data_IF_907982074666
#
_entry.id   IF_907982074666
#
_cell.length_a   1.000
_cell.length_b   1.000
_cell.length_c   1.000
_cell.angle_alpha   90.00
_cell.angle_beta   90.00
_cell.angle_gamma   90.00
#
_symmetry.space_group_name_H-M   'P 1'
#
loop_
_entity.id
_entity.type
_entity.pdbx_description
1 polymer ?
#
# COMPACT_ATOMS: atom_id res chain seq x y z
N UNK A 1 -13.48 -9.12 -15.61
CA UNK A 1 -14.41 -8.51 -16.79
C UNK A 1 -15.62 -7.58 -15.99
N UNK A 2 -15.75 -6.16 -16.22
CA UNK A 2 -16.46 -4.86 -15.28
C UNK A 2 -16.21 -3.77 -17.00
N UNK A 3 -16.82 -3.94 -17.51
CA UNK A 3 -18.05 -2.95 -18.87
C UNK A 3 -18.60 -2.28 -18.50
N UNK A 4 -19.15 -1.77 -17.30
CA UNK A 4 -20.52 -0.46 -17.12
C UNK A 4 -19.57 0.74 -16.69
N UNK A 5 -18.54 0.34 -15.96
CA UNK A 5 -18.09 1.52 -14.92
C UNK A 5 -17.07 2.21 -16.24
N UNK A 6 -16.53 1.85 -17.44
CA UNK A 6 -15.77 2.59 -18.11
C UNK A 6 -16.06 3.53 -18.50
N UNK A 7 -14.94 4.77 -17.63
CA UNK A 7 -15.79 6.43 -18.57
C UNK A 7 -16.83 6.80 -17.84
N UNK A 8 -17.32 6.35 -16.55
CA UNK A 8 -18.34 6.85 -15.77
C UNK A 8 -17.65 7.97 -15.47
N UNK A 9 -16.53 8.21 -14.83
CA UNK A 9 -15.57 9.66 -14.21
C UNK A 9 -15.84 10.61 -15.44
N UNK A 10 -14.73 9.98 -16.58
CA UNK A 10 -15.07 11.03 -17.36
C UNK A 10 -16.47 12.07 -18.14
N UNK A 11 -17.29 10.80 -18.27
CA UNK A 11 -18.40 11.68 -18.66
C UNK A 11 -18.78 12.38 -17.46
N UNK A 12 -18.75 12.05 -16.45
CA UNK A 12 -19.49 12.71 -15.16
C UNK A 12 -18.59 14.33 -15.11
N UNK A 13 -17.85 13.86 -15.20
CA UNK A 13 -16.79 15.50 -15.35
C UNK A 13 -16.46 16.13 -16.22
N UNK A 14 -16.74 15.73 -17.36
CA UNK A 14 -17.24 16.31 -18.85
C UNK A 14 -18.47 16.86 -19.11
N UNK A 15 -19.66 16.50 -18.27
CA UNK A 15 -21.25 16.94 -18.02
C UNK A 15 -21.24 18.42 -17.02
N UNK A 16 -20.27 17.91 -15.96
CA UNK A 16 -20.54 19.01 -14.73
C UNK A 16 -19.69 20.71 -15.55
N UNK A 17 -18.50 20.11 -16.31
CA UNK A 17 -17.57 21.00 -17.21
C UNK A 17 -18.63 21.50 -18.70
N UNK A 18 -19.42 21.02 -19.15
CA UNK A 18 -20.69 21.53 -20.27
C UNK A 18 -21.24 22.41 -19.39
N UNK A 19 -21.67 21.96 -18.59
CA UNK A 19 -22.87 22.87 -17.50
C UNK A 19 -22.60 24.35 -16.83
N UNK A 20 -20.74 24.15 -16.29
CA UNK A 20 -20.33 25.75 -16.39
C UNK A 20 -20.01 26.37 -17.70
N UNK A 21 -19.82 25.56 -18.71
CA UNK A 21 -19.13 26.64 -19.72
C UNK A 21 -21.04 26.86 -20.52
N UNK A 22 -21.82 26.48 -20.46
CA UNK A 22 -23.41 26.84 -21.25
C UNK A 22 -23.59 28.16 -20.03
N UNK A 23 -23.49 27.87 -18.93
CA UNK A 23 -23.77 28.82 -17.48
C UNK A 23 -22.98 30.08 -18.14
N UNK A 24 -21.30 30.15 -18.29
CA UNK A 24 -20.92 30.96 -18.31
C UNK A 24 -19.97 31.10 -19.76
N UNK A 25 -20.50 31.25 -20.87
CA UNK A 25 -20.61 31.09 -22.48
C UNK A 25 -18.91 31.08 -22.74
N UNK A 26 -17.92 30.47 -22.17
CA UNK A 26 -16.63 30.64 -21.74
C UNK A 26 -15.89 29.18 -22.08
N UNK A 27 -15.28 28.47 -23.17
CA UNK A 27 -14.82 27.30 -23.04
C UNK A 27 -13.15 27.39 -22.82
N UNK A 28 -12.91 26.99 -21.42
CA UNK A 28 -11.25 26.71 -20.74
C UNK A 28 -11.36 25.56 -21.06
N UNK A 29 -9.98 25.65 -22.11
CA UNK A 29 -9.41 24.24 -23.24
C UNK A 29 -8.08 24.19 -21.98
N UNK A 30 -7.70 24.83 -20.51
CA UNK A 30 -6.92 24.19 -19.66
C UNK A 30 -7.89 23.69 -18.83
N UNK A 31 -9.05 23.66 -18.69
CA UNK A 31 -9.97 22.76 -17.72
C UNK A 31 -10.38 21.65 -18.09
N UNK A 32 -10.51 21.32 -19.87
CA UNK A 32 -10.97 20.37 -20.36
C UNK A 32 -9.09 19.43 -20.12
N UNK A 33 -8.10 19.77 -20.42
CA UNK A 33 -6.99 19.06 -19.77
C UNK A 33 -7.11 18.52 -18.65
N UNK A 34 -7.47 19.09 -17.70
CA UNK A 34 -7.75 18.23 -16.14
C UNK A 34 -8.06 17.90 -16.43
N UNK A 35 -9.64 18.20 -16.70
CA UNK A 35 -10.81 16.86 -16.37
C UNK A 35 -10.82 15.73 -17.12
N UNK A 36 -10.25 15.83 -18.66
CA UNK A 36 -9.50 14.89 -19.37
C UNK A 36 -7.84 13.77 -18.82
N UNK A 37 -7.55 14.78 -18.27
CA UNK A 37 -5.94 14.03 -17.24
C UNK A 37 -6.96 13.22 -15.82
N UNK A 38 -7.97 13.67 -14.72
CA UNK A 38 -8.40 12.81 -14.02
C UNK A 38 -8.56 11.53 -14.08
N UNK A 39 -9.35 10.94 -15.13
CA UNK A 39 -9.87 9.62 -15.06
C UNK A 39 -8.50 9.13 -15.28
N UNK A 40 -7.28 9.27 -16.15
CA UNK A 40 -6.05 8.61 -16.12
C UNK A 40 -5.39 8.25 -14.58
N UNK A 41 -5.43 9.50 -13.92
CA UNK A 41 -5.15 9.36 -12.63
C UNK A 41 -5.96 8.34 -12.00
N UNK A 42 -6.70 8.12 -11.86
CA UNK A 42 -7.54 7.32 -11.47
C UNK A 42 -7.20 5.64 -11.62
N UNK A 43 -6.64 5.75 -13.09
CA UNK A 43 -6.69 4.68 -13.80
C UNK A 43 -5.23 4.05 -13.38
N UNK A 44 -4.47 4.76 -13.49
CA UNK A 44 -3.28 4.92 -12.60
C UNK A 44 -2.94 4.21 -11.61
N UNK A 45 -3.91 5.00 -10.74
CA UNK A 45 -3.61 4.22 -9.20
C UNK A 45 -4.16 2.96 -9.03
N UNK A 46 -5.20 2.84 -9.68
CA UNK A 46 -6.13 1.35 -9.51
C UNK A 46 -4.85 0.19 -10.24
N UNK A 47 -4.48 0.80 -11.52
CA UNK A 47 -3.24 -0.39 -11.65
C UNK A 47 -2.08 -0.80 -10.83
N UNK A 48 -1.57 0.67 -10.33
CA UNK A 48 -0.98 -0.11 -9.35
C UNK A 48 -1.34 -0.69 -7.97
N UNK A 49 -2.35 -0.13 -7.67
CA UNK A 49 -3.16 -1.27 -6.66
C UNK A 49 -3.39 -2.76 -6.98
N UNK A 50 -3.41 -3.06 -8.37
CA UNK A 50 -3.82 -4.47 -8.65
C UNK A 50 -2.34 -5.14 -8.62
N UNK A 51 -1.26 -4.41 -9.20
CA UNK A 51 0.29 -4.68 -8.73
C UNK A 51 0.57 -5.39 -7.59
N UNK A 52 0.16 -4.87 -6.73
CA UNK A 52 0.86 -4.77 -5.35
C UNK A 52 -0.27 -5.18 -4.38
N UNK A 53 -1.50 -5.03 -4.38
CA UNK A 53 -2.60 -5.82 -3.20
C UNK A 53 -3.76 -6.88 -4.09
N UNK A 54 -4.37 -7.14 -3.36
CA UNK A 54 -5.90 -8.17 -4.21
C UNK A 54 -6.78 -7.25 -4.81
N UNK A 55 -7.16 -8.28 -5.93
CA UNK A 55 -8.26 -7.02 -6.84
C UNK A 55 -9.13 -6.36 -6.40
N UNK A 56 -9.81 -7.02 -4.74
CA UNK A 56 -11.21 -5.96 -4.32
C UNK A 56 -10.37 -4.45 -3.73
N UNK A 57 -9.33 -4.36 -3.63
CA UNK A 57 -8.23 -2.96 -3.39
C UNK A 57 -7.92 -2.06 -4.36
N UNK A 58 -9.09 -1.05 -3.98
CA UNK A 58 -8.95 -0.17 -4.99
C UNK A 58 -9.84 1.30 -4.77
N UNK A 59 -9.77 2.14 -5.02
CA UNK A 59 -9.90 3.90 -5.33
C UNK A 59 -11.24 3.99 -6.30
N UNK A 60 -12.10 4.00 -5.43
CA UNK A 60 -13.63 3.83 -6.50
C UNK A 60 -13.34 5.69 -6.64
N UNK A 61 -14.37 5.47 -7.74
CA UNK A 61 -14.44 7.06 -8.34
C UNK A 61 -15.15 8.22 -7.86
N UNK A 62 -15.67 7.66 -7.04
CA UNK A 62 -16.00 8.66 -6.30
C UNK A 62 -14.89 9.64 -5.39
N UNK A 63 -14.12 9.48 -5.29
CA UNK A 63 -13.04 10.17 -4.75
C UNK A 63 -13.06 11.46 -5.33
N UNK A 64 -13.18 11.27 -6.47
CA UNK A 64 -12.59 12.32 -7.82
C UNK A 64 -13.79 12.88 -8.32
N UNK A 65 -15.02 12.69 -8.38
CA UNK A 65 -16.73 13.38 -8.65
C UNK A 65 -16.60 14.37 -7.80
N UNK A 66 -15.66 14.89 -6.41
CA UNK A 66 -16.26 16.70 -6.01
C UNK A 66 -15.15 17.62 -7.01
N UNK A 67 -13.90 16.86 -7.77
CA UNK A 67 -12.97 17.95 -8.51
C UNK A 67 -13.78 19.33 -8.94
N UNK A 68 -13.04 20.23 -8.51
CA UNK A 68 -13.45 21.98 -9.41
C UNK A 68 -13.45 21.93 -10.31
N UNK A 69 -14.38 23.11 -10.85
CA UNK A 69 -14.92 23.72 -12.41
C UNK A 69 -13.84 24.52 -12.47
N UNK A 70 -12.52 24.75 -12.15
CA UNK A 70 -12.13 25.83 -11.76
C UNK A 70 -10.34 25.44 -11.97
N UNK A 71 -8.99 26.51 -12.45
CA UNK A 71 -7.59 25.84 -12.79
C UNK A 71 -7.00 25.49 -11.16
N UNK A 72 -6.99 26.81 -10.54
CA UNK A 72 -6.64 27.00 -9.45
C UNK A 72 -7.17 25.84 -8.17
N UNK A 73 -8.68 26.22 -8.36
CA UNK A 73 -9.51 25.31 -7.03
C UNK A 73 -9.34 23.77 -7.16
N UNK A 74 -8.94 23.36 -8.68
CA UNK A 74 -8.65 21.91 -9.31
C UNK A 74 -7.25 21.50 -8.74
N UNK A 75 -5.92 22.45 -9.34
CA UNK A 75 -5.37 22.07 -8.49
C UNK A 75 -4.91 22.01 -6.68
N UNK A 76 -5.25 23.08 -5.87
CA UNK A 76 -5.24 22.86 -4.44
C UNK A 76 -6.11 21.71 -4.07
N UNK A 77 -7.71 21.29 -4.89
CA UNK A 77 -7.78 19.95 -3.86
C UNK A 77 -7.26 19.05 -4.60
N UNK A 78 -6.38 18.66 -5.89
CA UNK A 78 -5.91 17.73 -6.02
C UNK A 78 -4.57 17.08 -5.12
N UNK A 79 -4.01 18.27 -5.09
CA UNK A 79 -2.92 18.43 -4.17
C UNK A 79 -3.30 18.06 -2.78
N UNK A 80 -4.43 18.09 -2.02
CA UNK A 80 -4.69 17.98 -0.49
C UNK A 80 -5.55 16.54 -1.02
N UNK A 81 -6.11 16.25 -1.64
CA UNK A 81 -6.53 14.97 -1.94
C UNK A 81 -5.28 13.88 -1.67
N UNK A 82 -4.53 13.91 -3.04
CA UNK A 82 -2.92 13.27 -3.44
C UNK A 82 -2.62 12.93 -1.36
N UNK A 83 -2.19 14.39 -1.15
CA UNK A 83 -1.22 14.02 -0.04
C UNK A 83 -2.06 13.54 1.51
N UNK A 84 -3.35 13.88 1.66
CA UNK A 84 -4.07 13.85 2.77
C UNK A 84 -5.03 12.12 2.72
N UNK A 85 -5.15 11.76 1.25
CA UNK A 85 -6.13 10.63 1.18
C UNK A 85 -5.68 9.68 0.20
N UNK A 86 -5.00 10.08 -1.01
CA UNK A 86 -4.55 9.11 -1.86
C UNK A 86 -3.40 8.43 -1.54
N UNK A 87 -1.96 8.86 -0.45
CA UNK A 87 -1.09 8.76 -0.17
C UNK A 87 -1.32 7.99 1.16
N UNK A 88 -1.85 8.40 1.86
CA UNK A 88 -2.50 7.45 3.12
C UNK A 88 -3.09 6.13 2.96
N UNK A 89 -4.15 6.05 2.19
CA UNK A 89 -4.16 4.80 1.19
C UNK A 89 -3.64 3.87 0.57
N UNK A 90 -2.49 4.22 0.04
CA UNK A 90 -1.55 3.68 -0.87
C UNK A 90 -0.57 3.21 0.04
N UNK A 91 -0.18 3.68 1.30
CA UNK A 91 0.71 3.49 1.94
C UNK A 91 -0.13 1.71 2.95
N UNK A 92 -0.55 2.08 3.31
CA UNK A 92 -1.56 0.87 3.96
C UNK A 92 -1.98 -0.32 3.29
N UNK A 93 -2.37 0.21 1.95
CA UNK A 93 -2.77 -0.88 0.61
C UNK A 93 -1.72 -2.09 0.43
N UNK A 94 -0.56 -1.43 0.06
CA UNK A 94 0.66 -1.70 -0.13
C UNK A 94 1.47 -2.36 0.84
N UNK A 95 1.64 -2.00 1.72
CA UNK A 95 1.80 -2.72 3.24
C UNK A 95 0.76 -4.35 3.64
N UNK A 96 -0.09 -3.63 3.36
CA UNK A 96 -0.97 -5.15 3.53
C UNK A 96 -0.79 -6.30 2.55
N UNK A 97 -0.69 -5.80 1.38
CA UNK A 97 -0.19 -6.40 0.29
C UNK A 97 0.69 -6.99 0.65
N UNK A 98 1.89 -6.06 0.44
CA UNK A 98 3.16 -7.28 0.66
C UNK A 98 3.35 -8.35 2.11
N UNK A 99 2.69 -7.46 3.14
CA UNK A 99 2.46 -8.75 4.26
C UNK A 99 1.80 -9.92 3.85
N UNK A 100 0.63 -10.03 2.84
CA UNK A 100 -0.51 -11.15 2.71
C UNK A 100 0.25 -11.86 1.30
N UNK A 101 1.08 -10.77 0.64
CA UNK A 101 1.41 -11.58 -0.88
C UNK A 101 2.78 -11.68 -1.33
N UNK A 102 3.78 -11.12 -0.83
CA UNK A 102 5.21 -10.64 -0.84
C UNK A 102 5.15 -9.53 -2.03
N UNK A 103 6.62 -9.82 -2.49
CA UNK A 103 6.68 -8.70 -3.55
C UNK A 103 5.97 -9.37 -4.46
N UNK A 104 5.07 -9.07 -5.56
CA UNK A 104 5.00 -9.60 -6.59
C UNK A 104 4.34 -8.37 -8.29
N UNK A 105 5.57 -7.58 -7.31
CA UNK A 105 6.21 -6.50 -8.66
C UNK A 105 7.05 -5.88 -8.72
N UNK A 106 7.99 -5.41 -9.42
CA UNK A 106 8.55 -4.22 -9.24
C UNK A 106 8.15 -2.75 -8.76
N UNK A 107 8.88 -2.02 -7.73
CA UNK A 107 8.41 -0.84 -7.20
C UNK A 107 8.72 0.20 -8.56
N UNK A 108 7.30 0.86 -8.55
CA UNK A 108 7.34 2.15 -9.05
C UNK A 108 6.84 3.11 -8.31
N UNK A 109 6.74 4.42 -8.33
CA UNK A 109 6.16 4.97 -7.47
C UNK A 109 5.32 5.86 -7.98
N UNK A 110 3.76 5.78 -8.08
CA UNK A 110 3.05 6.21 -8.61
C UNK A 110 2.91 7.76 -8.63
N UNK A 111 3.77 8.42 -7.69
CA UNK A 111 3.19 9.61 -7.64
C UNK A 111 4.27 10.39 -9.44
N UNK A 112 5.65 9.45 -9.44
CA UNK A 112 6.20 10.03 -10.82
C UNK A 112 5.36 9.92 -11.93
N UNK A 113 4.50 9.10 -12.32
CA UNK A 113 4.19 9.41 -13.34
C UNK A 113 2.78 10.55 -13.25
N UNK A 114 1.82 10.47 -12.02
CA UNK A 114 1.45 11.93 -12.47
C UNK A 114 2.16 13.33 -11.76
N UNK A 115 3.24 13.37 -11.72
CA UNK A 115 4.33 14.41 -11.82
C UNK A 115 4.50 15.09 -13.39
N UNK A 116 4.76 13.90 -13.84
CA UNK A 116 5.34 13.50 -14.83
C UNK A 116 4.52 14.00 -16.29
N UNK A 117 2.84 13.99 -15.97
CA UNK A 117 1.69 14.42 -16.79
C UNK A 117 1.10 15.11 -15.94
N UNK A 118 1.74 16.31 -14.88
CA UNK A 118 1.12 17.02 -14.77
C UNK A 118 -0.02 18.53 -15.18
N UNK A 119 -1.09 18.56 -15.51
CA UNK A 119 -1.57 19.13 -16.56
C UNK A 119 -1.91 20.90 -16.30
N UNK A 120 -1.01 21.05 -14.93
CA UNK A 120 -0.92 22.55 -14.32
C UNK A 120 0.21 23.07 -14.52
N UNK A 121 1.14 22.57 -15.13
CA UNK A 121 2.61 23.05 -15.76
C UNK A 121 3.15 24.17 -16.26
N UNK A 122 1.89 25.39 -16.29
CA UNK A 122 2.17 26.69 -17.45
C UNK A 122 2.00 27.67 -16.39
N UNK A 123 2.33 27.75 -14.73
CA UNK A 123 2.42 28.88 -14.14
C UNK A 123 3.63 29.07 -13.42
N UNK A 124 4.22 30.24 -12.93
CA UNK A 124 5.53 30.75 -12.48
C UNK A 124 5.10 30.85 -11.06
N UNK A 125 3.82 30.28 -10.73
CA UNK A 125 3.98 30.35 -9.20
C UNK A 125 3.61 29.23 -8.70
N UNK A 126 4.53 27.75 -9.18
CA UNK A 126 4.67 26.31 -8.80
C UNK A 126 5.29 26.99 -7.57
N UNK A 127 6.37 27.40 -6.72
CA UNK A 127 7.09 27.48 -5.97
C UNK A 127 6.02 27.46 -4.50
N UNK A 128 5.11 28.35 -4.86
CA UNK A 128 3.79 28.43 -3.76
C UNK A 128 3.30 27.35 -2.91
N UNK A 129 3.55 26.50 -3.83
CA UNK A 129 2.11 25.57 -3.25
C UNK A 129 3.32 23.84 -2.54
N UNK A 130 2.18 23.30 -1.83
CA UNK A 130 3.00 22.07 -1.30
C UNK A 130 3.44 21.14 -2.22
N UNK A 131 4.44 20.43 -2.34
CA UNK A 131 4.54 19.33 -3.68
C UNK A 131 3.84 17.89 -3.14
N UNK A 132 3.17 17.57 -3.73
CA UNK A 132 2.90 15.85 -4.18
C UNK A 132 3.97 14.62 -3.38
N UNK A 133 3.15 14.77 -2.00
CA UNK A 133 4.15 13.21 -1.40
C UNK A 133 4.61 12.21 -2.22
N UNK A 134 5.59 11.91 -2.18
CA UNK A 134 5.98 10.54 -2.83
C UNK A 134 5.91 9.24 -2.31
N UNK A 135 5.34 8.35 -2.63
CA UNK A 135 4.87 7.01 -1.91
C UNK A 135 6.52 6.01 -1.91
N UNK A 136 7.09 6.17 -1.15
CA UNK A 136 8.75 5.51 -1.36
C UNK A 136 9.00 4.04 -0.63
N UNK A 137 9.60 3.07 -1.37
CA UNK A 137 9.69 1.98 -1.09
C UNK A 137 10.24 1.44 0.65
N UNK A 138 11.12 2.30 0.96
CA UNK A 138 10.75 2.02 2.57
C UNK A 138 9.91 2.29 3.71
N UNK A 139 8.98 3.41 2.97
CA UNK A 139 7.83 3.76 3.88
C UNK A 139 6.73 2.69 3.77
N UNK A 140 7.19 1.71 2.79
CA UNK A 140 5.94 0.68 2.82
C UNK A 140 6.87 -1.09 3.55
N UNK A 141 7.83 -0.66 3.65
CA UNK A 141 9.01 -2.07 3.85
C UNK A 141 9.58 -2.49 2.63
N UNK A 142 9.31 -2.35 1.21
CA UNK A 142 9.39 -2.74 0.17
C UNK A 142 10.80 -3.34 -0.26
N UNK A 143 11.67 -2.26 0.27
CA UNK A 143 13.28 -3.01 0.49
C UNK A 143 13.11 -3.50 0.95
N UNK A 144 13.06 -3.82 2.38
CA UNK A 144 13.62 -4.73 3.52
C UNK A 144 12.53 -5.97 3.68
N UNK A 145 11.46 -6.15 2.60
CA UNK A 145 10.89 -7.66 2.36
C UNK A 145 11.69 -8.54 1.78
N UNK A 146 12.41 -9.41 2.62
CA UNK A 146 12.62 -10.61 2.34
C UNK A 146 11.81 -11.57 2.50
N UNK A 147 11.64 -12.30 1.78
CA UNK A 147 10.47 -13.25 2.14
C UNK A 147 10.55 -14.16 3.71
N UNK A 148 9.69 -14.12 4.63
CA UNK A 148 10.51 -15.00 5.80
C UNK A 148 10.75 -16.35 5.08
N UNK A 149 11.65 -17.21 4.67
CA UNK A 149 11.82 -18.14 4.48
C UNK A 149 10.88 -19.03 5.48
N UNK A 150 9.76 -19.69 4.91
CA UNK A 150 9.86 -21.28 5.92
C UNK A 150 10.59 -21.92 5.47
N UNK A 151 11.42 -22.15 6.72
CA UNK A 151 12.26 -22.84 6.77
C UNK A 151 13.87 -23.02 5.61
N UNK A 152 14.94 -22.38 6.08
CA UNK A 152 16.21 -22.70 5.54
C UNK A 152 17.66 -21.67 6.29
N UNK A 153 17.59 -23.07 7.08
CA UNK A 153 19.36 -22.76 7.59
C UNK A 153 20.21 -22.45 6.60
N UNK A 154 20.85 -21.40 7.00
CA UNK A 154 22.35 -21.25 6.86
C UNK A 154 23.05 -19.95 7.68
N UNK A 155 23.62 -20.79 8.10
CA UNK A 155 24.88 -20.69 8.97
C UNK A 155 25.65 -19.08 8.47
N UNK A 156 26.04 -17.95 9.29
CA UNK A 156 27.44 -17.64 9.32
C UNK A 156 27.79 -17.16 11.08
N UNK A 157 28.78 -17.42 11.55
CA UNK A 157 29.06 -17.47 13.15
C UNK A 157 30.17 -16.81 13.17
N UNK A 158 31.11 -16.13 14.19
CA UNK A 158 31.05 -15.88 15.54
C UNK A 158 31.53 -14.19 15.87
N UNK A 159 31.00 -13.57 16.69
CA UNK A 159 31.76 -14.63 17.58
C UNK A 159 30.98 -13.92 19.35
N UNK A 160 31.97 -15.03 20.20
CA UNK A 160 31.82 -14.45 21.78
C UNK A 160 30.32 -14.88 22.64
N UNK A 161 30.42 -15.54 23.35
CA UNK A 161 29.94 -15.78 24.87
C UNK A 161 28.45 -15.68 25.27
N UNK A 162 27.80 -16.71 25.98
CA UNK A 162 26.90 -16.67 27.21
C UNK A 162 25.36 -16.93 26.19
N UNK A 163 24.84 -18.51 27.13
CA UNK A 163 23.11 -18.60 27.19
C UNK A 163 22.82 -19.25 25.93
N UNK A 164 22.78 -20.99 26.09
CA UNK A 164 21.96 -21.38 24.81
C UNK A 164 20.89 -21.30 24.09
N UNK A 165 20.72 -21.63 23.02
CA UNK A 165 19.28 -21.78 22.51
C UNK A 165 18.52 -21.50 23.06
N UNK A 166 17.33 -20.08 23.30
CA UNK A 166 16.32 -20.65 24.18
C UNK A 166 14.88 -21.83 23.53
N UNK A 167 15.33 -22.24 22.44
CA UNK A 167 14.53 -22.94 22.23
C UNK A 167 14.95 -24.51 22.56
N UNK A 168 16.33 -24.66 22.35
CA UNK A 168 16.52 -25.88 23.30
C UNK A 168 16.51 -26.21 25.05
N UNK A 169 16.86 -24.94 25.86
CA UNK A 169 16.48 -24.86 26.67
C UNK A 169 15.25 -25.21 27.31
N UNK A 170 14.27 -24.05 26.10
CA UNK A 170 12.93 -25.28 26.82
C UNK A 170 12.45 -26.07 26.11
N UNK A 171 13.29 -26.62 25.15
CA UNK A 171 12.48 -28.17 24.95
C UNK A 171 12.75 -29.72 26.08
N UNK A 172 14.27 -28.78 26.71
CA UNK A 172 14.93 -29.92 27.60
C UNK A 172 13.77 -29.57 28.71
N UNK A 173 13.57 -28.24 28.97
CA UNK A 173 12.41 -28.14 30.13
C UNK A 173 11.39 -28.58 29.93
N UNK A 174 10.50 -28.57 28.79
CA UNK A 174 9.51 -29.46 28.23
C UNK A 174 9.84 -31.29 28.45
N UNK A 175 10.61 -31.55 27.93
CA UNK A 175 11.14 -33.04 28.23
C UNK A 175 11.08 -33.74 29.61
N UNK A 176 11.76 -32.63 30.36
CA UNK A 176 12.04 -33.10 31.64
C UNK A 176 10.76 -33.07 32.36
N UNK A 177 9.88 -32.20 32.25
CA UNK A 177 8.57 -32.20 32.90
C UNK A 177 7.94 -33.24 31.81
N UNK A 178 7.45 -33.77 31.03
CA UNK A 178 6.92 -34.90 30.51
C UNK A 178 7.43 -36.52 30.74
N UNK A 179 9.17 -36.37 31.01
CA UNK A 179 9.70 -37.70 31.85
C UNK A 179 8.99 -38.14 33.40
N UNK A 180 8.22 -37.04 33.94
CA UNK A 180 8.08 -37.32 35.47
C UNK A 180 6.56 -38.25 35.53
N UNK A 181 6.11 -38.36 34.58
CA UNK A 181 4.74 -38.94 34.45
C UNK A 181 5.40 -40.72 33.65
N UNK A 182 5.23 -41.60 35.03
CA UNK A 182 5.12 -42.78 35.50
C UNK A 182 5.81 -43.68 36.44
N UNK A 183 5.15 -44.36 37.44
CA UNK A 183 5.46 -44.42 38.37
C UNK A 183 6.07 -45.46 38.82
N UNK A 184 7.23 -44.90 40.27
CA UNK A 184 8.24 -45.68 40.27
C UNK A 184 7.80 -47.05 41.19
N UNK A 185 7.50 -48.16 40.15
CA UNK A 185 7.07 -49.67 40.99
C UNK A 185 8.45 -50.45 41.76
N UNK A 186 8.39 -51.63 42.04
CA UNK A 186 9.47 -52.36 42.73
C UNK A 186 10.30 -52.02 43.99
N UNK A 187 10.26 -52.81 44.11
CA UNK A 187 10.18 -53.89 45.59
C UNK A 187 10.51 -53.84 46.36
N UNK A 188 9.82 -55.40 47.39
CA UNK A 188 9.87 -56.77 48.25
C UNK A 188 11.61 -56.09 48.68
N UNK A 189 11.73 -56.74 50.54
CA UNK A 189 12.09 -58.18 50.77
C UNK A 189 11.88 -57.95 52.57
N UNK A 190 11.07 -58.81 52.70
CA UNK A 190 11.46 -60.34 53.73
C UNK A 190 12.15 -59.90 55.01
N UNK A 191 11.42 -60.61 56.49
CA UNK A 191 11.89 -61.27 56.96
C UNK A 191 11.01 -62.28 57.63
N UNK A 192 10.99 -63.24 57.87
CA UNK A 192 9.76 -64.36 58.79
C UNK A 192 10.48 -64.34 59.65
N UNK A 193 9.44 -64.97 60.70
CA UNK A 193 9.46 -66.08 62.38
C UNK A 193 8.30 -65.54 63.29
#
# INVERSE_FOLDING_TARGET
HTEPVKGFLGRFLRRKLMETEISGRVRNVELVKIIDWIPKVWHHLNRFLEAHSSSDVTIGPRLFLSCPIDVDGSRVWFTDLWNYSIIPYLLEAVREGLQLYGRRAPWEDPAKWVMDTYPWAASPQQHEWPPLLQLRPEDVGFDGYSMPREGSASKQLPPSDAEGDPLMNMLMRLQEAANYSSPQGYDSDSNSN
#
